data_IF_296270885269
#
_entry.id   IF_296270885269
#
_cell.length_a   1.000
_cell.length_b   1.000
_cell.length_c   1.000
_cell.angle_alpha   90.00
_cell.angle_beta   90.00
_cell.angle_gamma   90.00
#
_symmetry.space_group_name_H-M   'P 1'
#
loop_
_entity.id
_entity.type
_entity.pdbx_description
1 polymer ?
#
# COMPACT_ATOMS: atom_id res chain seq x y z
N UNK A 1 -0.25 36.51 25.75
CA UNK A 1 -0.14 34.96 25.90
C UNK A 1 -1.15 34.19 26.20
N UNK A 2 -1.79 34.03 24.90
CA UNK A 2 -2.69 33.13 24.74
C UNK A 2 -2.75 31.97 25.70
N UNK A 3 -3.32 31.43 26.77
CA UNK A 3 -3.53 29.96 27.33
C UNK A 3 -4.47 29.41 25.61
N UNK A 4 -3.42 28.60 25.63
CA UNK A 4 -3.98 27.26 25.05
C UNK A 4 -4.79 26.58 25.79
N UNK A 5 -5.54 26.18 25.84
CA UNK A 5 -6.82 25.34 27.12
C UNK A 5 -6.36 24.06 26.52
N UNK A 6 -5.43 23.43 26.94
CA UNK A 6 -4.57 21.91 26.99
C UNK A 6 -6.11 21.03 27.34
N UNK A 7 -6.91 20.64 26.09
CA UNK A 7 -7.91 20.11 26.68
C UNK A 7 -8.24 18.56 26.97
N UNK A 8 -6.53 18.43 27.91
CA UNK A 8 -5.81 17.02 28.30
C UNK A 8 -4.93 17.37 28.94
N UNK A 9 -4.33 16.68 30.52
CA UNK A 9 -3.23 16.62 31.17
C UNK A 9 -2.44 15.75 30.31
N UNK A 10 -1.76 16.89 29.84
CA UNK A 10 -0.29 16.30 28.95
C UNK A 10 1.10 15.93 29.61
N UNK A 11 1.80 14.43 29.43
CA UNK A 11 2.79 14.30 30.21
C UNK A 11 3.44 15.90 29.84
N UNK A 12 4.65 15.90 31.30
CA UNK A 12 5.84 17.12 31.74
C UNK A 12 6.42 17.16 30.28
N UNK A 13 6.80 18.02 29.48
CA UNK A 13 7.50 18.48 28.26
C UNK A 13 9.17 18.20 28.57
N UNK A 14 9.38 18.62 30.36
CA UNK A 14 10.77 17.86 30.50
C UNK A 14 10.77 16.56 29.91
N UNK A 15 10.15 15.26 30.40
CA UNK A 15 10.04 14.04 30.08
C UNK A 15 10.13 13.70 29.24
N UNK A 16 9.37 13.88 28.17
CA UNK A 16 8.83 13.80 26.93
C UNK A 16 8.16 14.98 26.01
N UNK A 17 9.37 15.87 25.51
CA UNK A 17 8.79 17.12 24.39
C UNK A 17 8.36 16.29 23.12
N UNK A 18 7.97 15.49 22.40
CA UNK A 18 7.10 15.30 21.20
C UNK A 18 6.50 13.79 21.57
N UNK A 19 4.77 13.91 21.21
CA UNK A 19 3.89 12.97 21.31
C UNK A 19 3.26 12.59 20.00
N UNK A 20 2.89 11.10 20.21
CA UNK A 20 2.29 10.32 19.25
C UNK A 20 0.66 10.22 19.73
N UNK A 21 -0.20 10.16 19.01
CA UNK A 21 -1.77 10.00 19.25
C UNK A 21 -1.98 8.82 20.43
N UNK A 22 -1.09 7.61 20.01
CA UNK A 22 -1.41 6.56 20.56
C UNK A 22 -0.88 6.72 22.16
N UNK A 23 0.30 7.47 22.85
CA UNK A 23 0.58 7.67 23.69
C UNK A 23 -0.23 8.73 24.41
N UNK A 24 -1.33 8.79 24.00
CA UNK A 24 -2.07 9.53 25.01
C UNK A 24 -3.77 8.72 24.91
N UNK A 25 -3.93 8.76 26.00
CA UNK A 25 -5.63 7.43 26.16
C UNK A 25 -6.16 7.74 25.79
N UNK A 26 -6.64 9.46 25.54
CA UNK A 26 -8.24 10.29 25.10
C UNK A 26 -7.83 9.89 23.74
N UNK A 27 -6.68 10.30 22.95
CA UNK A 27 -6.45 10.17 21.68
C UNK A 27 -6.31 8.87 21.13
N UNK A 28 -5.73 8.21 21.56
CA UNK A 28 -5.83 6.80 20.92
C UNK A 28 -6.51 5.89 20.49
N UNK A 29 -7.91 6.09 21.28
CA UNK A 29 -8.98 5.31 20.78
C UNK A 29 -9.76 5.97 18.68
N UNK A 30 -8.90 7.06 19.28
CA UNK A 30 -9.35 7.34 17.87
C UNK A 30 -8.70 7.52 16.82
N UNK A 31 -7.66 7.26 17.14
CA UNK A 31 -6.25 7.34 16.19
C UNK A 31 -6.28 6.12 15.81
N UNK A 32 -6.84 5.11 16.63
CA UNK A 32 -6.76 3.62 16.10
C UNK A 32 -7.85 3.09 14.94
N UNK A 33 -8.92 3.87 15.44
CA UNK A 33 -10.34 3.75 14.45
C UNK A 33 -9.90 4.23 12.99
N UNK A 34 -9.02 5.63 12.89
CA UNK A 34 -8.90 6.02 11.78
C UNK A 34 -7.62 5.62 11.12
N UNK A 35 -7.20 5.26 11.88
CA UNK A 35 -5.75 3.89 11.33
C UNK A 35 -5.97 2.41 10.40
N UNK A 36 -7.16 2.01 11.32
CA UNK A 36 -7.49 0.84 10.78
C UNK A 36 -9.09 1.54 9.51
N UNK A 37 -9.51 2.35 9.07
CA UNK A 37 -9.81 3.21 8.40
C UNK A 37 -8.95 3.15 6.78
N UNK A 38 -7.71 3.91 7.62
CA UNK A 38 -6.93 4.13 6.81
C UNK A 38 -6.36 3.03 5.86
N UNK A 39 -6.50 1.73 6.38
CA UNK A 39 -5.61 0.27 6.10
C UNK A 39 -7.32 -0.08 4.89
N UNK A 40 -8.61 0.57 4.71
CA UNK A 40 -9.19 -0.04 3.83
C UNK A 40 -8.62 0.85 2.64
N UNK A 41 -8.21 2.10 2.55
CA UNK A 41 -7.81 2.61 1.83
C UNK A 41 -6.27 2.29 1.15
N UNK A 42 -5.68 1.30 1.28
CA UNK A 42 -4.50 0.49 0.97
C UNK A 42 -4.62 0.11 0.01
N UNK A 43 -4.21 0.16 -1.46
CA UNK A 43 -4.62 -0.59 -2.47
C UNK A 43 -4.17 -2.43 -2.63
N UNK A 44 -3.29 -2.70 -1.87
CA UNK A 44 -3.86 -4.23 -1.63
C UNK A 44 -4.95 -4.51 -1.05
N UNK A 45 -5.89 -3.77 -0.44
CA UNK A 45 -6.45 -3.75 0.52
C UNK A 45 -7.77 -3.40 -0.90
N UNK A 46 -8.16 -2.77 -1.02
CA UNK A 46 -9.43 -2.58 -2.32
C UNK A 46 -9.28 -3.59 -3.12
N UNK A 47 -7.90 -3.98 -3.64
CA UNK A 47 -7.98 -5.05 -4.76
C UNK A 47 -8.31 -6.16 -4.24
N UNK A 48 -7.69 -7.06 -2.71
CA UNK A 48 -8.64 -7.82 -2.20
C UNK A 48 -10.29 -8.11 -2.05
N UNK A 49 -10.74 -6.93 -1.55
CA UNK A 49 -11.78 -6.74 -1.47
C UNK A 49 -12.79 -6.82 -2.81
N UNK A 50 -12.17 -6.14 -3.98
CA UNK A 50 -12.45 -6.53 -5.11
C UNK A 50 -12.58 -8.00 -5.99
N UNK A 51 -11.42 -8.64 -5.06
CA UNK A 51 -11.01 -10.25 -5.48
C UNK A 51 -12.22 -10.98 -5.03
N UNK A 52 -12.32 -10.54 -3.61
CA UNK A 52 -13.25 -11.56 -2.87
C UNK A 52 -14.62 -11.05 -3.63
N UNK A 53 -15.05 -9.84 -3.63
CA UNK A 53 -16.60 -9.61 -4.35
C UNK A 53 -16.61 -10.57 -5.70
N UNK A 54 -15.64 -10.54 -6.52
CA UNK A 54 -15.82 -11.28 -8.05
C UNK A 54 -15.56 -12.55 -7.55
N UNK A 55 -15.04 -13.03 -6.91
CA UNK A 55 -15.08 -14.78 -6.60
C UNK A 55 -16.51 -14.96 -6.03
N UNK A 56 -17.59 -14.40 -5.34
CA UNK A 56 -18.54 -14.37 -4.61
C UNK A 56 -19.69 -14.11 -5.42
N UNK A 57 -19.58 -13.19 -6.18
CA UNK A 57 -20.57 -12.27 -7.05
C UNK A 57 -20.73 -13.08 -8.88
N UNK A 58 -19.07 -13.29 -8.69
CA UNK A 58 -18.84 -13.39 -10.48
C UNK A 58 -19.00 -12.12 -11.26
N UNK A 59 -19.62 -11.07 -10.98
CA UNK A 59 -20.09 -9.86 -11.21
C UNK A 59 -19.01 -8.66 -11.29
N UNK A 60 -18.80 -8.25 -12.79
CA UNK A 60 -17.36 -7.29 -12.73
C UNK A 60 -17.80 -5.95 -11.78
N UNK A 61 -19.30 -5.50 -11.99
CA UNK A 61 -19.56 -4.18 -11.53
C UNK A 61 -19.67 -4.10 -9.95
N UNK A 62 -20.10 -5.41 -9.31
CA UNK A 62 -20.04 -5.26 -8.06
C UNK A 62 -17.93 -5.36 -7.71
N UNK A 63 -17.87 -5.52 -8.30
CA UNK A 63 -16.39 -6.41 -7.66
C UNK A 63 -15.87 -4.86 -7.86
N UNK A 64 -16.15 -3.72 -8.92
CA UNK A 64 -15.38 -2.38 -8.84
C UNK A 64 -16.47 -1.25 -7.58
N UNK A 65 -17.42 -1.66 -7.53
CA UNK A 65 -18.28 -0.59 -6.79
C UNK A 65 -17.98 -0.87 -5.46
N UNK A 66 -18.43 -2.38 -4.77
CA UNK A 66 -17.51 -2.70 -3.26
C UNK A 66 -16.73 -1.73 -2.93
N UNK A 67 -15.50 -1.89 -3.57
CA UNK A 67 -14.01 -1.97 -3.18
C UNK A 67 -14.10 0.19 -3.31
N UNK A 68 -14.69 0.60 -4.52
CA UNK A 68 -14.65 2.01 -4.37
C UNK A 68 -15.27 2.39 -3.19
N UNK A 69 -16.92 1.98 -3.10
CA UNK A 69 -17.36 2.75 -2.12
C UNK A 69 -16.98 2.52 -0.85
N UNK A 70 -16.72 1.56 -0.32
CA UNK A 70 -15.39 0.97 0.63
C UNK A 70 -14.32 2.27 1.13
N UNK A 71 -13.11 2.24 -0.33
CA UNK A 71 -11.95 3.50 -0.56
C UNK A 71 -13.54 4.27 0.23
N UNK A 72 -13.83 4.92 -0.41
CA UNK A 72 -14.58 6.36 -0.05
C UNK A 72 -14.69 6.79 1.21
N UNK A 73 -15.77 5.94 1.94
CA UNK A 73 -16.13 5.84 3.30
C UNK A 73 -15.21 6.07 4.11
N UNK A 74 -13.72 5.19 3.96
CA UNK A 74 -12.60 4.96 4.92
C UNK A 74 -12.20 6.19 4.73
N UNK A 75 -11.71 6.36 3.74
CA UNK A 75 -10.88 7.81 3.36
C UNK A 75 -11.22 8.99 3.90
N UNK A 76 -12.52 9.55 4.00
CA UNK A 76 -13.85 10.08 4.75
C UNK A 76 -13.01 10.15 6.01
N UNK A 77 -13.77 8.54 7.19
CA UNK A 77 -13.50 8.51 8.10
C UNK A 77 -12.03 8.12 8.61
N UNK A 78 -11.12 7.83 8.01
CA UNK A 78 -10.17 8.13 8.14
C UNK A 78 -9.28 9.42 8.57
N UNK A 79 -9.57 10.64 7.17
CA UNK A 79 -9.03 11.74 7.72
C UNK A 79 -9.63 12.38 8.52
N UNK A 80 -10.90 12.20 8.91
CA UNK A 80 -11.35 12.93 10.00
C UNK A 80 -11.31 12.56 11.27
N UNK A 81 -10.90 11.07 11.29
CA UNK A 81 -10.73 10.73 12.83
C UNK A 81 -9.21 11.07 13.38
N UNK A 82 -8.65 11.21 11.96
CA UNK A 82 -6.90 11.06 12.28
C UNK A 82 -6.81 12.72 12.66
N UNK A 83 -7.83 13.56 11.81
CA UNK A 83 -7.37 15.23 12.15
C UNK A 83 -8.07 15.69 13.91
N UNK A 84 -9.49 14.52 14.38
CA UNK A 84 -9.59 14.51 15.76
C UNK A 84 -8.56 14.26 16.59
N UNK A 85 -7.86 12.78 16.07
CA UNK A 85 -6.79 12.40 17.17
C UNK A 85 -5.24 13.31 17.67
N UNK A 86 -5.25 14.03 16.53
CA UNK A 86 -4.39 14.89 16.23
C UNK A 86 -4.36 16.53 17.24
N UNK A 87 -6.05 16.72 17.22
CA UNK A 87 -6.17 18.08 17.85
C UNK A 87 -6.13 17.72 19.31
N UNK A 88 -6.18 16.64 20.26
CA UNK A 88 -5.63 16.84 21.49
C UNK A 88 -4.27 16.53 21.84
N UNK A 89 -3.05 17.10 20.81
CA UNK A 89 -1.93 17.33 21.05
C UNK A 89 -1.29 18.17 20.20
N UNK A 90 -0.98 19.71 20.90
CA UNK A 90 -0.39 20.80 20.42
C UNK A 90 0.62 20.55 19.22
N UNK A 91 0.59 21.36 18.11
CA UNK A 91 1.68 21.22 16.71
C UNK A 91 3.00 21.50 16.76
N UNK A 92 3.41 22.09 18.80
CA UNK A 92 4.68 22.23 18.66
C UNK A 92 5.56 21.00 19.11
N UNK A 93 3.99 20.23 19.84
CA UNK A 93 4.70 18.59 20.54
C UNK A 93 4.51 17.55 19.74
N UNK A 94 3.86 17.58 18.38
CA UNK A 94 3.56 16.45 17.15
C UNK A 94 4.84 15.68 17.10
N UNK A 95 4.92 14.56 16.95
CA UNK A 95 5.60 13.44 16.88
C UNK A 95 4.81 12.54 15.46
N UNK A 96 5.22 12.72 14.01
CA UNK A 96 4.81 12.08 13.00
C UNK A 96 5.33 11.19 12.83
N UNK A 97 6.26 10.52 13.50
CA UNK A 97 6.92 9.51 13.19
C UNK A 97 7.30 8.02 14.32
N UNK A 98 6.73 8.70 15.36
CA UNK A 98 6.76 7.52 16.25
C UNK A 98 5.89 6.23 16.62
N UNK A 99 5.67 6.20 15.47
CA UNK A 99 4.28 4.97 15.15
C UNK A 99 5.37 3.81 14.56
N UNK A 100 6.45 3.77 15.12
CA UNK A 100 7.25 2.04 13.92
C UNK A 100 6.90 0.94 13.86
N UNK A 101 5.95 0.53 15.00
CA UNK A 101 5.36 -1.00 14.77
C UNK A 101 4.36 -0.77 13.91
N UNK A 102 3.76 0.06 13.91
CA UNK A 102 2.35 0.62 13.10
C UNK A 102 2.79 0.74 11.63
N UNK A 103 3.43 0.72 11.38
CA UNK A 103 4.13 0.48 9.81
C UNK A 103 4.34 -1.07 9.35
N UNK A 104 5.42 -1.52 10.53
CA UNK A 104 4.65 -3.21 9.71
C UNK A 104 3.91 -3.65 10.33
N UNK A 105 2.75 -3.03 11.02
CA UNK A 105 1.61 -4.07 11.14
C UNK A 105 0.97 -3.70 9.74
N UNK A 106 0.89 -2.42 9.14
CA UNK A 106 0.28 -1.77 7.69
C UNK A 106 0.68 -2.90 6.93
N UNK A 107 2.51 -3.02 6.71
CA UNK A 107 2.76 -3.97 5.77
C UNK A 107 2.46 -5.07 5.61
N UNK A 108 2.29 -6.39 7.15
CA UNK A 108 1.77 -7.10 7.39
C UNK A 108 0.41 -7.66 6.52
N UNK A 109 -0.35 -6.41 7.12
CA UNK A 109 -1.66 -6.58 6.35
C UNK A 109 -2.24 -6.36 5.19
N UNK A 110 -1.14 -5.27 4.34
CA UNK A 110 -1.08 -5.43 2.81
C UNK A 110 -0.29 -6.31 2.37
N UNK A 111 0.42 -7.33 3.14
CA UNK A 111 0.97 -8.82 2.27
C UNK A 111 0.02 -9.58 2.34
N UNK A 112 -0.73 -9.67 3.45
CA UNK A 112 -1.66 -10.54 3.76
C UNK A 112 -3.41 -10.50 2.42
N UNK A 113 -3.31 -8.94 2.26
CA UNK A 113 -3.99 -8.94 1.40
C UNK A 113 -3.81 -9.30 -0.11
N UNK A 114 -2.63 -8.79 -0.38
CA UNK A 114 -1.90 -9.35 -1.47
C UNK A 114 -2.18 -11.07 -1.73
N UNK A 115 -1.46 -11.70 -1.01
CA UNK A 115 -2.11 -13.28 -0.88
C UNK A 115 -3.37 -13.74 -0.82
N UNK A 116 -4.39 -13.03 -0.09
CA UNK A 116 -5.87 -13.29 -0.22
C UNK A 116 -6.10 -13.19 -1.62
N UNK A 117 -5.83 -11.73 -2.25
CA UNK A 117 -5.77 -11.58 -3.78
C UNK A 117 -5.40 -12.76 -4.56
N UNK A 118 -4.38 -13.03 -4.12
CA UNK A 118 -3.88 -14.41 -5.34
C UNK A 118 -4.78 -15.56 -4.89
N UNK A 119 -5.01 -15.97 -3.95
CA UNK A 119 -6.08 -17.19 -3.78
C UNK A 119 -7.32 -16.90 -3.88
N UNK A 120 -8.04 -15.82 -3.97
CA UNK A 120 -9.34 -15.60 -4.83
C UNK A 120 -9.07 -15.57 -6.04
N UNK A 121 -8.39 -14.56 -6.52
CA UNK A 121 -8.01 -15.21 -7.75
C UNK A 121 -8.11 -16.77 -8.60
N UNK A 122 -7.12 -17.60 -7.96
CA UNK A 122 -6.92 -19.24 -8.10
C UNK A 122 -8.45 -19.46 -8.39
N UNK A 123 -9.15 -19.41 -6.80
CA UNK A 123 -10.46 -19.93 -6.22
C UNK A 123 -11.56 -19.43 -7.31
N UNK A 124 -11.58 -17.81 -8.05
CA UNK A 124 -12.33 -17.69 -9.19
C UNK A 124 -12.21 -18.88 -10.67
N UNK A 125 -11.31 -18.90 -10.59
CA UNK A 125 -10.63 -19.16 -11.72
C UNK A 125 -11.11 -21.10 -12.17
N UNK A 126 -11.47 -21.70 -10.57
CA UNK A 126 -11.63 -22.80 -10.85
C UNK A 126 -12.86 -23.04 -11.65
N UNK A 127 -14.21 -22.06 -11.55
CA UNK A 127 -15.34 -22.00 -11.84
C UNK A 127 -15.25 -21.56 -13.44
N UNK A 128 -14.52 -20.23 -13.47
CA UNK A 128 -14.64 -19.74 -14.59
C UNK A 128 -12.57 -19.37 -15.34
N UNK A 129 -12.05 -20.85 -16.31
CA UNK A 129 -10.90 -20.43 -16.59
C UNK A 129 -11.11 -19.48 -17.41
N UNK A 130 -9.64 -18.93 -17.41
CA UNK A 130 -9.20 -17.52 -18.25
C UNK A 130 -8.12 -18.19 -19.06
N UNK A 131 -8.06 -17.60 -20.28
CA UNK A 131 -7.01 -17.89 -21.30
C UNK A 131 -5.70 -18.16 -20.77
N UNK A 132 -4.86 -19.15 -20.56
CA UNK A 132 -3.54 -19.63 -19.91
C UNK A 132 -2.40 -18.38 -20.39
N UNK A 133 -2.54 -17.61 -21.82
CA UNK A 133 -1.60 -16.11 -21.70
C UNK A 133 -2.23 -15.33 -20.78
N UNK A 134 -3.05 -14.88 -20.62
CA UNK A 134 -3.45 -13.57 -19.52
C UNK A 134 -2.95 -14.07 -18.19
N UNK A 135 -2.97 -15.55 -17.57
CA UNK A 135 -2.41 -15.95 -16.33
C UNK A 135 -0.56 -15.75 -16.50
N UNK A 136 -0.01 -16.27 -17.68
CA UNK A 136 1.01 -16.32 -17.53
C UNK A 136 1.82 -15.01 -17.87
N UNK A 137 0.77 -13.33 -18.13
CA UNK A 137 1.01 -12.27 -18.76
C UNK A 137 0.83 -11.67 -17.08
N UNK A 138 0.03 -11.92 -16.25
CA UNK A 138 0.00 -11.29 -14.67
C UNK A 138 1.10 -12.16 -14.23
N UNK A 139 1.44 -13.37 -13.84
CA UNK A 139 2.18 -13.72 -13.47
C UNK A 139 3.55 -13.14 -13.45
N UNK A 140 4.01 -13.13 -15.01
CA UNK A 140 4.83 -12.07 -15.20
C UNK A 140 5.02 -10.54 -14.87
N UNK A 141 3.75 -9.93 -14.80
CA UNK A 141 3.49 -8.59 -14.64
C UNK A 141 3.96 -8.63 -12.80
N UNK A 142 3.39 -9.44 -12.03
CA UNK A 142 3.77 -9.71 -10.85
C UNK A 142 5.20 -9.75 -10.07
N UNK A 143 6.20 -10.36 -11.44
CA UNK A 143 7.63 -10.62 -11.27
C UNK A 143 8.25 -9.33 -11.40
N UNK A 144 7.96 -8.36 -12.73
CA UNK A 144 8.13 -7.19 -12.64
C UNK A 144 8.15 -6.54 -11.64
N UNK A 145 6.73 -6.09 -11.09
CA UNK A 145 6.29 -5.44 -9.71
C UNK A 145 7.50 -5.79 -8.82
N UNK A 146 7.85 -6.93 -8.12
CA UNK A 146 9.22 -7.75 -7.44
C UNK A 146 10.40 -6.42 -8.00
N UNK A 147 11.25 -6.70 -9.05
CA UNK A 147 12.11 -6.23 -9.64
C UNK A 147 11.77 -4.69 -9.13
N UNK A 148 10.85 -3.82 -9.35
CA UNK A 148 10.78 -2.33 -8.92
C UNK A 148 11.07 -2.47 -7.28
N UNK A 149 10.41 -3.31 -6.71
CA UNK A 149 10.51 -3.21 -5.46
C UNK A 149 11.73 -3.19 -4.95
N UNK A 150 12.66 -4.44 -5.57
CA UNK A 150 13.95 -4.57 -5.23
C UNK A 150 14.80 -3.60 -5.30
N UNK A 151 14.40 -2.30 -6.77
CA UNK A 151 15.29 -1.59 -6.82
C UNK A 151 14.72 -0.64 -6.03
N UNK A 152 13.60 -0.19 -5.40
CA UNK A 152 13.31 0.67 -4.60
C UNK A 152 13.80 0.76 -3.25
N UNK A 153 13.78 -0.89 -2.94
CA UNK A 153 14.58 -1.06 -1.41
C UNK A 153 15.89 -1.33 -1.34
N UNK A 154 16.53 -1.24 -2.67
CA UNK A 154 18.34 -0.61 -2.61
C UNK A 154 18.08 0.66 -2.46
N UNK A 155 17.41 1.37 -3.31
CA UNK A 155 17.48 2.82 -3.24
C UNK A 155 17.24 3.66 -2.16
N UNK A 156 16.46 3.21 -1.15
CA UNK A 156 15.94 3.18 0.00
C UNK A 156 16.84 3.17 1.03
N UNK A 157 17.77 1.31 1.25
CA UNK A 157 19.24 1.09 1.76
C UNK A 157 20.00 2.15 1.59
N UNK A 158 20.45 2.83 0.60
CA UNK A 158 21.15 3.50 0.00
C UNK A 158 20.83 5.10 0.59
N UNK A 159 19.83 5.73 0.68
CA UNK A 159 19.45 6.64 0.90
C UNK A 159 19.44 6.93 2.67
N UNK A 160 19.98 5.51 3.27
CA UNK A 160 20.09 5.69 4.85
C UNK A 160 18.40 5.59 5.66
N UNK A 161 17.38 5.21 4.86
CA UNK A 161 15.91 5.56 5.45
C UNK A 161 16.18 4.55 6.57
N UNK A 162 14.77 5.03 7.44
CA UNK A 162 14.22 4.09 8.85
C UNK A 162 14.19 2.43 8.18
N UNK A 163 15.25 2.11 8.82
CA UNK A 163 15.52 0.31 9.36
C UNK A 163 13.78 -0.11 9.57
N UNK A 164 12.29 0.46 10.08
CA UNK A 164 11.51 -0.02 9.83
C UNK A 164 10.29 0.42 8.34
N UNK A 165 11.02 1.44 7.70
CA UNK A 165 10.70 1.08 6.22
C UNK A 165 11.00 0.57 5.44
N UNK A 166 12.40 0.05 5.92
CA UNK A 166 13.18 -1.22 4.68
C UNK A 166 12.32 -2.56 5.33
N UNK A 167 11.81 -2.63 6.22
CA UNK A 167 11.54 -3.88 7.02
C UNK A 167 10.00 -4.08 6.21
N UNK A 168 9.33 -2.98 6.10
CA UNK A 168 8.08 -3.11 5.66
C UNK A 168 8.07 -2.88 3.90
N UNK A 169 9.07 -2.71 3.49
CA UNK A 169 9.53 -2.89 1.69
C UNK A 169 9.97 -4.73 1.35
N UNK A 170 10.59 -5.06 2.41
CA UNK A 170 10.79 -6.73 2.52
C UNK A 170 9.83 -7.51 2.46
N UNK A 171 8.74 -7.34 3.93
CA UNK A 171 7.45 -7.46 3.88
C UNK A 171 6.96 -7.57 2.33
N UNK A 172 6.77 -6.89 1.94
CA UNK A 172 5.53 -6.03 0.25
C UNK A 172 6.39 -7.00 -0.50
N UNK A 173 8.06 -6.87 -0.80
CA UNK A 173 8.64 -7.92 -1.93
C UNK A 173 8.13 -9.30 -1.24
N UNK A 174 8.23 -9.84 -0.36
CA UNK A 174 8.41 -11.54 -0.09
C UNK A 174 6.70 -11.65 -0.82
N UNK A 175 5.29 -10.91 -0.13
CA UNK A 175 4.16 -10.82 -0.32
C UNK A 175 4.18 -11.40 -1.91
N UNK A 176 4.48 -10.15 -2.85
CA UNK A 176 4.57 -9.96 -4.07
C UNK A 176 4.98 -11.57 -4.63
N UNK A 177 6.40 -11.68 -4.53
CA UNK A 177 6.63 -13.12 -5.03
C UNK A 177 6.28 -14.08 -4.73
N UNK A 178 5.55 -14.11 -3.43
CA UNK A 178 4.46 -15.41 -2.94
C UNK A 178 3.37 -15.54 -3.06
N UNK A 179 2.47 -14.49 -3.76
CA UNK A 179 1.67 -14.17 -4.49
C UNK A 179 2.11 -14.65 -6.05
N UNK A 180 2.88 -14.40 -6.66
CA UNK A 180 3.21 -14.68 -8.23
C UNK A 180 3.52 -15.78 -7.96
N UNK A 181 4.08 -16.49 -7.26
CA UNK A 181 4.24 -17.55 -7.06
C UNK A 181 2.95 -18.93 -7.01
N UNK A 182 2.46 -18.44 -6.20
CA UNK A 182 0.90 -18.79 -5.51
C UNK A 182 -0.13 -19.35 -6.92
N UNK A 183 0.08 -18.18 -7.58
CA UNK A 183 -0.63 -18.42 -9.16
C UNK A 183 0.39 -19.18 -9.96
N UNK A 184 1.25 -18.89 -10.18
CA UNK A 184 1.94 -19.39 -11.12
C UNK A 184 2.41 -21.63 -10.60
N UNK A 185 1.78 -21.72 -9.46
CA UNK A 185 2.03 -22.86 -9.44
C UNK A 185 0.71 -23.64 -9.11
N UNK A 186 -0.58 -22.71 -8.72
CA UNK A 186 -1.63 -23.61 -8.76
C UNK A 186 -2.75 -23.46 -9.78
N UNK A 187 -2.16 -22.43 -10.85
CA UNK A 187 -3.21 -22.12 -11.50
C UNK A 187 -2.38 -22.76 -12.62
N UNK A 188 -1.13 -22.61 -13.16
CA UNK A 188 -0.57 -23.05 -14.38
C UNK A 188 -0.25 -24.82 -14.37
N UNK A 189 0.40 -24.98 -13.06
CA UNK A 189 -0.12 -26.92 -12.27
C UNK A 189 1.39 -27.52 -13.67
N UNK A 190 2.24 -26.63 -14.06
CA UNK A 190 3.07 -27.61 -14.85
C UNK A 190 3.03 -27.28 -16.53
N UNK A 191 1.87 -26.45 -17.06
CA UNK A 191 1.30 -26.11 -18.07
C UNK A 191 2.55 -25.42 -18.95
N UNK A 192 3.49 -25.40 -18.37
CA UNK A 192 4.57 -24.16 -19.02
C UNK A 192 5.18 -24.61 -20.18
N UNK A 193 4.65 -23.48 -21.72
CA UNK A 193 5.27 -24.25 -22.54
C UNK A 193 6.38 -22.65 -23.02
N UNK A 194 7.49 -22.75 -24.43
CA UNK A 194 8.41 -21.82 -24.67
C UNK A 194 7.38 -20.30 -24.84
N UNK A 195 6.17 -20.84 -25.45
CA UNK A 195 5.23 -19.46 -25.53
C UNK A 195 4.87 -18.81 -24.28
N UNK A 196 4.89 -19.45 -23.26
CA UNK A 196 4.38 -18.84 -21.97
C UNK A 196 5.94 -18.21 -21.46
N UNK A 197 6.88 -18.33 -21.38
CA UNK A 197 7.96 -17.93 -21.12
C UNK A 197 8.24 -16.28 -21.65
N UNK A 198 7.81 -16.54 -22.87
CA UNK A 198 7.75 -15.26 -23.71
C UNK A 198 6.72 -14.26 -23.06
N UNK A 199 5.42 -14.74 -22.87
CA UNK A 199 4.69 -14.01 -22.52
C UNK A 199 4.89 -13.41 -21.05
N UNK A 200 5.46 -14.44 -20.48
CA UNK A 200 5.78 -13.59 -19.01
C UNK A 200 7.02 -12.50 -19.19
N UNK A 201 7.70 -12.78 -19.51
CA UNK A 201 8.76 -11.34 -19.91
C UNK A 201 7.81 -10.36 -20.28
N UNK A 202 6.98 -10.50 -21.04
CA UNK A 202 6.39 -9.05 -21.73
C UNK A 202 5.49 -9.10 -20.36
N UNK A 203 4.83 -9.68 -19.85
CA UNK A 203 4.36 -9.01 -18.64
C UNK A 203 5.27 -8.34 -17.79
N UNK A 204 6.30 -8.84 -17.22
CA UNK A 204 7.47 -8.39 -16.56
C UNK A 204 7.98 -6.99 -17.50
N UNK A 205 8.56 -6.96 -18.57
CA UNK A 205 8.90 -5.85 -19.33
C UNK A 205 7.31 -4.17 -19.54
N UNK A 206 6.61 -4.94 -19.92
CA UNK A 206 5.31 -4.05 -19.43
C UNK A 206 5.40 -3.29 -18.34
N UNK A 207 5.24 -3.76 -16.64
CA UNK A 207 5.36 -3.29 -15.84
C UNK A 207 6.83 -2.30 -16.02
N UNK A 208 7.98 -2.96 -16.19
CA UNK A 208 9.31 -2.00 -16.32
C UNK A 208 9.01 -0.63 -16.65
N UNK A 209 8.39 -1.09 -18.39
CA UNK A 209 8.19 -0.14 -19.04
C UNK A 209 7.33 1.36 -18.28
N UNK A 210 5.96 1.17 -18.05
CA UNK A 210 5.66 1.67 -17.29
C UNK A 210 5.69 2.16 -16.00
N UNK A 211 6.74 1.45 -15.71
CA UNK A 211 7.15 2.13 -14.11
C UNK A 211 8.52 3.24 -14.76
N UNK A 212 9.18 3.15 -15.58
CA UNK A 212 10.42 3.75 -16.14
C UNK A 212 9.75 5.25 -16.90
N UNK A 213 8.75 4.88 -17.55
CA UNK A 213 8.21 6.13 -17.97
C UNK A 213 7.31 7.02 -17.04
N UNK A 214 7.21 6.46 -16.21
CA UNK A 214 6.45 7.01 -14.53
C UNK A 214 7.75 8.16 -13.72
N UNK A 215 8.62 7.19 -13.48
CA UNK A 215 10.17 8.05 -13.41
C UNK A 215 10.66 9.15 -14.19
N UNK A 216 10.73 9.00 -15.48
CA UNK A 216 10.67 9.88 -16.44
C UNK A 216 9.72 11.62 -16.31
N UNK A 217 8.81 11.12 -16.39
CA UNK A 217 7.47 12.10 -15.89
C UNK A 217 7.85 12.70 -15.13
N UNK A 218 7.49 11.90 -13.45
CA UNK A 218 8.00 12.60 -12.22
C UNK A 218 9.35 13.46 -12.39
N UNK A 219 10.37 12.94 -12.84
CA UNK A 219 11.80 13.69 -12.78
C UNK A 219 11.32 15.16 -13.59
N UNK A 220 10.47 15.02 -15.02
CA UNK A 220 10.81 16.32 -15.58
C UNK A 220 9.79 17.60 -15.02
N UNK A 221 8.32 16.65 -14.42
CA UNK A 221 7.64 18.00 -13.00
C UNK A 221 8.52 17.95 -12.20
N UNK A 222 9.13 17.59 -11.40
CA UNK A 222 10.01 18.08 -10.66
C UNK A 222 11.64 19.29 -11.21
N UNK A 223 12.14 19.27 -12.46
CA UNK A 223 12.41 20.05 -13.11
C UNK A 223 12.17 21.52 -13.14
N UNK A 224 10.63 21.32 -14.12
CA UNK A 224 9.81 22.41 -14.30
C UNK A 224 9.43 23.45 -13.21
N UNK A 225 9.17 22.76 -12.10
CA UNK A 225 8.81 23.47 -10.68
C UNK A 225 9.95 24.29 -10.29
N UNK A 226 11.12 23.91 -10.48
CA UNK A 226 12.40 24.26 -10.08
C UNK A 226 13.08 25.74 -10.78
N UNK A 227 12.18 26.21 -12.06
CA UNK A 227 12.70 27.21 -12.86
C UNK A 227 11.71 28.45 -12.18
N UNK A 228 12.46 29.35 -11.14
CA UNK A 228 11.67 30.65 -11.26
C UNK A 228 11.17 31.25 -12.14
N UNK A 229 9.93 31.50 -12.61
CA UNK A 229 9.44 32.28 -13.67
C UNK A 229 10.14 33.42 -13.29
N UNK A 230 11.76 34.35 -13.83
CA UNK A 230 11.77 35.64 -14.07
C UNK A 230 10.64 36.60 -14.39
N UNK A 231 10.05 37.00 -13.74
CA UNK A 231 9.08 38.54 -14.23
C UNK A 231 9.76 39.48 -14.07
N UNK A 232 10.45 39.54 -15.42
CA UNK A 232 11.40 40.99 -15.83
C UNK A 232 10.16 42.08 -16.18
#
# INVERSE_FOLDING_TARGET
MNDMHEAVTLPDPAVKRLLHPTELPEARSLYVRGWWFGRLCSPPIVVAIGAIVWLISGNLFASLVAPLSTFAIALVASRWLDARAWDFIPRKRQDPRGARSWHLLAAVLDAQALLITAIAFVLAMSDRPLPDGVIVFAIGAGGGVAVVQIIELALAVARKRDSAQIGAHIIMIVAVVASSVTVAALAMGGRWTQESLVTVILGAATVLLAQSLWWVFTAVQRRHRRTPVVVS
#
